data_IF_074639292647
#
_entry.id   IF_074639292647
#
_cell.length_a   1.000
_cell.length_b   1.000
_cell.length_c   1.000
_cell.angle_alpha   90.00
_cell.angle_beta   90.00
_cell.angle_gamma   90.00
#
_symmetry.space_group_name_H-M   'P 1'
#
loop_
_entity.id
_entity.type
_entity.pdbx_description
1 polymer ?
#
# COMPACT_ATOMS: atom_id res chain seq x y z
N UNK A 1 -4.31 -10.70 -1.48
CA UNK A 1 -3.78 -9.64 -1.81
C UNK A 1 -4.35 -8.71 -0.62
N UNK A 2 -5.25 -8.63 0.29
CA UNK A 2 -5.79 -7.82 1.17
C UNK A 2 -3.87 -8.31 2.06
N UNK A 3 -3.67 -8.72 2.82
CA UNK A 3 -2.93 -9.67 3.69
C UNK A 3 -1.27 -9.65 2.46
N UNK A 4 -1.34 -9.92 1.79
CA UNK A 4 0.46 -9.54 0.80
C UNK A 4 0.53 -7.66 0.89
N UNK A 5 -0.18 -7.10 0.54
CA UNK A 5 -0.07 -5.70 0.96
C UNK A 5 0.47 -5.21 2.34
N UNK A 6 -0.73 -5.82 3.31
CA UNK A 6 -0.66 -5.42 4.21
C UNK A 6 1.10 -6.27 4.89
N UNK A 7 1.64 -7.41 4.60
CA UNK A 7 2.58 -7.73 4.94
C UNK A 7 3.71 -6.77 3.81
N UNK A 8 3.83 -6.56 2.99
CA UNK A 8 5.12 -5.69 2.10
C UNK A 8 4.46 -4.27 3.26
N UNK A 9 4.07 -3.34 3.68
CA UNK A 9 4.06 -2.61 4.29
C UNK A 9 4.56 -2.78 5.31
N UNK A 10 4.27 -3.85 6.16
CA UNK A 10 4.92 -4.40 7.68
C UNK A 10 6.65 -4.03 7.26
N UNK A 11 6.64 -4.95 6.27
CA UNK A 11 8.65 -5.25 5.82
C UNK A 11 9.00 -4.37 5.47
N UNK A 12 8.39 -3.04 5.02
CA UNK A 12 8.99 -2.13 4.50
C UNK A 12 7.91 -0.21 4.59
N UNK A 13 8.57 0.08 5.90
CA UNK A 13 7.66 1.08 6.17
C UNK A 13 7.97 2.20 5.37
N UNK A 14 7.00 3.12 4.77
CA UNK A 14 7.42 4.17 4.17
C UNK A 14 7.59 3.69 2.58
N UNK A 15 6.98 2.91 2.00
CA UNK A 15 6.84 2.74 0.77
C UNK A 15 5.75 3.22 -0.13
N UNK A 16 6.22 3.27 -1.33
CA UNK A 16 5.04 3.89 -2.25
C UNK A 16 4.04 3.14 -2.95
N UNK A 17 2.97 3.29 -3.45
CA UNK A 17 1.97 2.32 -4.12
C UNK A 17 2.66 1.82 -5.15
N UNK A 18 3.32 2.39 -5.85
CA UNK A 18 4.09 1.38 -6.95
C UNK A 18 4.91 0.20 -6.78
N UNK A 19 5.51 0.75 -5.73
CA UNK A 19 6.44 -0.21 -4.96
C UNK A 19 6.17 -1.30 -4.16
N UNK A 20 4.63 -1.47 -3.65
CA UNK A 20 3.45 -2.12 -3.59
C UNK A 20 3.04 -3.10 -4.52
N UNK A 21 2.55 -2.38 -6.20
CA UNK A 21 1.90 -2.87 -7.27
C UNK A 21 3.30 -4.01 -7.78
N UNK A 22 4.46 -3.41 -7.65
CA UNK A 22 5.28 -4.54 -8.15
C UNK A 22 5.88 -5.43 -7.29
N UNK A 23 5.65 -5.71 -6.13
CA UNK A 23 5.66 -6.57 -5.42
C UNK A 23 4.83 -7.74 -5.12
N UNK A 24 3.17 -6.97 -5.15
CA UNK A 24 2.17 -7.88 -5.32
C UNK A 24 1.72 -8.17 -6.60
N UNK A 25 1.95 -7.39 -7.15
CA UNK A 25 1.59 -7.50 -8.59
C UNK A 25 2.23 -7.33 -9.96
N UNK A 26 3.44 -7.53 -9.83
CA UNK A 26 4.43 -7.61 -10.69
C UNK A 26 4.77 -6.38 -12.19
N UNK A 27 3.96 -5.79 -11.76
CA UNK A 27 3.69 -4.33 -12.60
C UNK A 27 3.10 -4.85 -13.35
N UNK A 28 2.28 -6.17 -13.56
CA UNK A 28 1.50 -6.90 -14.81
C UNK A 28 0.83 -6.10 -16.02
N UNK A 29 0.07 -4.90 -15.23
CA UNK A 29 -0.70 -3.81 -16.12
C UNK A 29 -1.21 -3.30 -15.41
N UNK A 30 -1.90 -1.97 -16.10
CA UNK A 30 -2.14 -0.95 -15.67
C UNK A 30 -3.33 -0.65 -15.08
N UNK A 31 -3.99 -2.03 -15.63
CA UNK A 31 -5.42 -1.97 -14.29
C UNK A 31 -4.95 -2.74 -12.99
N UNK A 32 -4.13 -3.50 -12.83
CA UNK A 32 -3.40 -4.16 -11.91
C UNK A 32 -2.87 -2.98 -10.92
N UNK A 33 -2.10 -2.02 -11.38
CA UNK A 33 -1.67 -0.70 -11.08
C UNK A 33 -2.90 0.36 -10.44
N UNK A 34 -3.98 0.31 -11.13
CA UNK A 34 -5.28 0.88 -10.37
C UNK A 34 -5.60 0.08 -9.22
N UNK A 35 -6.14 -1.69 -9.33
CA UNK A 35 -6.72 -2.55 -7.97
C UNK A 35 -5.69 -2.30 -7.13
N UNK A 36 -4.25 -2.06 -7.20
CA UNK A 36 -3.19 -1.92 -6.31
C UNK A 36 -3.85 -0.48 -5.11
N UNK A 37 -3.94 0.75 -5.78
CA UNK A 37 -4.26 1.66 -5.01
C UNK A 37 -6.14 1.68 -4.17
N UNK A 38 -6.84 1.24 -5.61
CA UNK A 38 -8.46 0.78 -4.32
C UNK A 38 -7.84 0.29 -2.86
N UNK A 39 -6.95 -0.99 -3.46
CA UNK A 39 -6.98 -2.27 -2.40
C UNK A 39 -6.01 -1.06 -1.21
N UNK A 40 -5.08 -0.21 -1.25
CA UNK A 40 -4.69 0.60 -0.10
C UNK A 40 -5.69 1.56 0.22
N UNK A 41 -6.68 2.21 -0.76
CA UNK A 41 -7.03 3.24 -0.01
C UNK A 41 -8.49 2.15 0.59
N UNK A 42 -9.11 1.43 0.13
CA UNK A 42 -9.88 0.25 1.26
C UNK A 42 -9.12 0.41 2.78
N UNK A 43 -8.02 -0.17 2.66
CA UNK A 43 -7.17 -0.50 4.19
C UNK A 43 -7.19 1.22 4.90
N UNK A 44 -7.03 1.73 4.32
CA UNK A 44 -6.58 3.15 4.61
C UNK A 44 -8.03 3.50 5.17
N UNK A 45 -9.47 3.03 4.78
CA UNK A 45 -10.73 3.31 5.32
C UNK A 45 -11.29 2.55 6.13
N UNK A 46 -10.52 1.50 6.50
CA UNK A 46 -10.22 0.55 7.54
C UNK A 46 -9.46 0.95 8.74
N UNK A 47 -8.66 1.73 8.35
CA UNK A 47 -7.55 2.02 10.00
C UNK A 47 -6.79 1.44 10.07
N UNK A 48 -6.50 0.77 9.00
CA UNK A 48 -5.10 -1.16 8.96
C UNK A 48 -3.91 0.10 8.63
N UNK A 49 -3.97 0.81 7.43
CA UNK A 49 -3.08 1.87 7.11
C UNK A 49 -3.32 3.10 7.03
N UNK A 50 -2.03 3.73 6.84
CA UNK A 50 -1.95 5.45 7.05
C UNK A 50 -1.05 5.77 6.04
N UNK A 51 -1.34 6.69 5.57
CA UNK A 51 -0.78 7.64 4.37
C UNK A 51 0.35 8.94 4.96
N UNK A 52 1.57 9.48 4.58
CA UNK A 52 2.13 10.56 4.97
C UNK A 52 2.35 11.01 3.24
N UNK A 53 2.27 12.44 3.10
CA UNK A 53 2.90 12.95 1.97
C UNK A 53 4.53 13.85 2.36
N UNK A 54 4.81 13.46 2.01
CA UNK A 54 6.88 13.90 2.04
C UNK A 54 7.08 14.18 0.19
N UNK A 55 7.26 15.40 0.26
CA UNK A 55 8.12 16.35 -1.12
C UNK A 55 7.05 15.82 -2.06
N UNK A 56 5.58 15.64 -2.00
CA UNK A 56 4.82 15.86 -3.41
C UNK A 56 4.91 13.93 -3.07
N UNK A 57 5.63 13.20 -2.62
CA UNK A 57 5.44 11.76 -2.47
C UNK A 57 4.35 11.20 -1.61
N UNK A 58 3.86 10.46 -1.84
CA UNK A 58 2.70 9.47 -0.84
C UNK A 58 3.13 8.23 -1.12
N UNK A 59 3.67 8.07 1.04
CA UNK A 59 4.16 7.22 1.63
C UNK A 59 3.19 6.60 2.37
N UNK A 60 3.12 5.07 2.49
CA UNK A 60 2.52 3.78 3.44
C UNK A 60 3.04 3.42 4.59
N UNK A 61 1.73 3.71 5.50
CA UNK A 61 2.59 2.99 6.90
C UNK A 61 1.49 2.27 7.65
N UNK A 62 2.27 1.04 8.40
CA UNK A 62 0.94 0.33 9.65
C UNK A 62 0.28 1.19 10.43
N UNK A 63 -0.90 0.82 10.90
CA UNK A 63 -1.16 1.55 11.97
C UNK A 63 -1.09 0.82 12.99
N UNK A 64 -1.46 0.79 14.26
CA UNK A 64 -1.50 -0.16 15.78
C UNK A 64 -2.45 -1.06 15.49
N UNK A 65 -3.66 -1.16 14.62
CA UNK A 65 -4.72 -1.46 14.27
C UNK A 65 -4.45 -2.60 13.17
N UNK A 66 -2.92 -2.69 12.80
CA UNK A 66 -2.84 -3.82 11.61
C UNK A 66 -1.81 -4.19 12.37
N UNK A 67 -1.15 -4.00 13.49
CA UNK A 67 -0.02 -4.90 14.00
C UNK A 67 -0.61 -5.57 14.84
#
# INVERSE_FOLDING_TARGET
MKTEILDYIRANPGCTSTSVNKAVREDRSWADWINTRNDIDNLIKEGLVKSSEENGITLFYLTDKAV
#
